data_IF_749298652451
#
_entry.id   IF_749298652451
#
_cell.length_a   1.000
_cell.length_b   1.000
_cell.length_c   1.000
_cell.angle_alpha   90.00
_cell.angle_beta   90.00
_cell.angle_gamma   90.00
#
_symmetry.space_group_name_H-M   'P 1'
#
loop_
_entity.id
_entity.type
_entity.pdbx_description
1 polymer ?
#
# COMPACT_ATOMS: atom_id res chain seq x y z
N UNK A 1 -6.43 18.88 -72.38
CA UNK A 1 -5.84 17.52 -73.29
C UNK A 1 -6.53 16.10 -72.50
N UNK A 2 -7.48 14.96 -72.37
CA UNK A 2 -7.89 13.77 -72.00
C UNK A 2 -8.43 13.43 -70.45
N UNK A 3 -9.83 13.52 -70.78
CA UNK A 3 -10.68 12.44 -70.00
C UNK A 3 -10.01 11.67 -69.13
N UNK A 4 -11.75 10.89 -68.65
CA UNK A 4 -11.40 9.46 -67.74
C UNK A 4 -11.68 9.77 -66.58
N UNK A 5 -12.28 9.06 -65.83
CA UNK A 5 -13.80 8.41 -65.52
C UNK A 5 -14.61 8.23 -64.49
N UNK A 6 -15.55 8.05 -64.08
CA UNK A 6 -16.36 7.93 -62.46
C UNK A 6 -15.99 6.28 -62.72
N UNK A 7 -15.53 6.15 -61.20
CA UNK A 7 -16.42 5.05 -60.35
C UNK A 7 -16.56 5.47 -58.73
N UNK A 8 -17.33 4.90 -58.36
CA UNK A 8 -18.17 4.55 -56.93
C UNK A 8 -17.98 3.48 -56.03
N UNK A 9 -17.73 4.06 -55.01
CA UNK A 9 -18.26 3.27 -53.25
C UNK A 9 -16.89 2.50 -53.06
N UNK A 10 -16.41 2.50 -51.50
CA UNK A 10 -15.62 1.28 -50.82
C UNK A 10 -15.31 2.19 -49.76
N UNK A 11 -16.13 2.24 -48.58
CA UNK A 11 -15.68 2.21 -47.41
C UNK A 11 -14.52 2.37 -46.53
N UNK A 12 -13.56 3.25 -46.39
CA UNK A 12 -12.97 3.41 -45.00
C UNK A 12 -13.19 4.72 -44.40
N UNK A 13 -14.17 5.42 -43.71
CA UNK A 13 -13.66 6.13 -42.27
C UNK A 13 -12.63 6.25 -42.39
N UNK A 14 -11.97 7.37 -42.28
CA UNK A 14 -10.63 8.06 -42.06
C UNK A 14 -11.02 8.67 -40.56
N UNK A 15 -10.61 7.84 -39.33
CA UNK A 15 -11.03 8.07 -38.18
C UNK A 15 -9.73 9.82 -37.64
N UNK A 16 -10.40 11.13 -38.71
CA UNK A 16 -9.25 11.54 -38.28
C UNK A 16 -9.11 11.91 -36.73
N UNK A 17 -8.67 11.09 -36.04
CA UNK A 17 -8.58 11.13 -34.60
C UNK A 17 -7.76 12.82 -34.16
N UNK A 18 -8.24 13.87 -34.20
CA UNK A 18 -8.69 15.45 -33.83
C UNK A 18 -6.77 15.06 -32.73
N UNK A 19 -5.99 15.84 -33.29
CA UNK A 19 -4.44 15.70 -32.63
C UNK A 19 -5.09 16.80 -31.89
N UNK A 20 -5.30 16.83 -31.03
CA UNK A 20 -5.45 17.74 -29.97
C UNK A 20 -4.09 18.10 -29.54
N UNK A 21 -3.55 19.32 -29.72
CA UNK A 21 -2.76 20.41 -29.06
C UNK A 21 -2.04 19.28 -28.06
N UNK A 22 -1.13 18.60 -28.44
CA UNK A 22 0.00 17.87 -27.73
C UNK A 22 1.46 19.14 -27.23
N UNK A 23 1.12 20.22 -27.11
CA UNK A 23 1.95 21.21 -26.63
C UNK A 23 1.80 21.74 -25.20
N UNK A 24 0.54 20.85 -24.28
CA UNK A 24 -0.10 21.44 -23.30
C UNK A 24 0.18 20.07 -22.21
N UNK A 25 0.30 19.37 -22.74
CA UNK A 25 0.38 18.17 -21.25
C UNK A 25 2.11 18.26 -21.12
N UNK A 26 2.19 19.14 -20.20
CA UNK A 26 3.43 19.18 -19.04
C UNK A 26 3.68 17.62 -18.40
N UNK A 27 3.86 17.04 -18.69
CA UNK A 27 4.26 16.08 -17.52
C UNK A 27 4.13 16.60 -16.34
N UNK A 28 3.90 16.70 -14.87
CA UNK A 28 3.96 17.07 -13.97
C UNK A 28 5.37 16.45 -13.45
N UNK A 29 6.08 17.64 -12.83
CA UNK A 29 7.60 17.18 -12.13
C UNK A 29 7.26 16.36 -11.55
N UNK A 30 8.19 15.49 -11.16
CA UNK A 30 8.45 14.05 -10.48
C UNK A 30 8.38 14.75 -9.09
N UNK A 31 6.92 14.39 -8.27
CA UNK A 31 6.89 14.71 -7.34
C UNK A 31 7.48 13.46 -6.26
N UNK A 32 8.50 13.60 -5.00
CA UNK A 32 8.72 13.38 -3.64
C UNK A 32 7.59 13.03 -3.22
N UNK A 33 7.43 11.46 -3.31
CA UNK A 33 6.32 11.13 -2.71
C UNK A 33 6.43 11.39 -0.51
N UNK A 34 7.74 11.59 -0.36
CA UNK A 34 7.15 12.23 1.05
C UNK A 34 6.93 13.56 1.22
N UNK A 35 7.24 14.02 -0.31
CA UNK A 35 7.30 16.29 0.09
C UNK A 35 5.60 15.77 -0.25
N UNK A 36 5.17 14.97 -1.43
CA UNK A 36 3.96 14.92 -1.76
C UNK A 36 2.93 14.24 -0.51
N UNK A 37 3.50 13.74 0.45
CA UNK A 37 2.39 13.43 1.43
C UNK A 37 2.13 14.16 2.76
N UNK A 38 3.66 14.72 2.60
CA UNK A 38 4.01 16.07 4.59
C UNK A 38 3.62 17.24 3.83
N UNK A 39 2.77 18.04 2.26
CA UNK A 39 2.70 19.07 2.00
C UNK A 39 1.15 19.91 2.53
N UNK A 40 0.56 18.34 3.02
CA UNK A 40 -0.68 18.73 3.57
C UNK A 40 -0.93 17.85 5.20
N UNK A 41 -0.34 18.55 6.48
CA UNK A 41 -0.81 17.89 7.52
C UNK A 41 -2.18 18.18 8.10
N UNK A 42 -2.90 19.13 7.16
CA UNK A 42 -4.33 19.03 7.48
C UNK A 42 -5.39 17.97 6.19
N UNK A 43 -4.46 17.89 5.62
CA UNK A 43 -5.43 16.87 4.45
C UNK A 43 -5.65 15.56 4.64
N UNK A 44 -5.84 14.65 6.09
CA UNK A 44 -6.45 13.91 6.30
C UNK A 44 -7.08 14.29 8.04
N UNK A 45 -8.34 14.62 7.87
CA UNK A 45 -9.02 14.54 8.30
C UNK A 45 -10.05 14.00 9.90
N UNK A 46 -8.92 12.53 9.22
CA UNK A 46 -9.54 11.36 10.78
C UNK A 46 -8.48 10.92 11.42
N UNK A 47 -8.61 10.64 12.55
CA UNK A 47 -7.65 10.33 13.45
C UNK A 47 -7.36 8.96 12.89
N UNK A 48 -6.06 8.90 12.09
CA UNK A 48 -5.50 7.75 11.87
C UNK A 48 -4.71 7.06 13.15
N UNK A 49 -4.87 5.21 13.50
CA UNK A 49 -4.61 4.72 14.12
C UNK A 49 -3.90 3.34 14.07
N UNK A 50 -2.89 2.63 13.87
CA UNK A 50 -2.34 1.68 13.72
C UNK A 50 -2.56 0.50 14.64
N UNK A 51 -3.09 -0.79 14.34
CA UNK A 51 -4.10 -1.73 15.10
C UNK A 51 -3.78 -2.89 14.56
N UNK A 52 -3.38 -3.92 15.41
CA UNK A 52 -2.75 -5.44 15.26
C UNK A 52 -4.27 -5.78 15.77
N UNK A 53 -4.93 -5.47 16.60
CA UNK A 53 -6.31 -6.45 16.91
C UNK A 53 -6.93 -6.62 15.78
N UNK A 54 -7.47 -6.68 14.64
CA UNK A 54 -7.75 -6.89 13.23
C UNK A 54 -7.09 -8.21 12.78
N UNK A 55 -5.84 -8.24 12.70
CA UNK A 55 -4.65 -9.75 12.33
C UNK A 55 -4.95 -10.63 13.48
N UNK A 56 -5.45 -10.07 14.79
CA UNK A 56 -5.46 -11.53 15.51
C UNK A 56 -6.72 -11.54 15.80
N UNK A 57 -8.09 -11.65 14.96
CA UNK A 57 -9.18 -11.53 15.19
C UNK A 57 -8.79 -12.78 13.99
N UNK A 58 -8.25 -12.45 12.86
CA UNK A 58 -7.75 -13.03 11.57
C UNK A 58 -7.13 -14.83 12.29
N UNK A 59 -6.34 -14.73 12.88
CA UNK A 59 -5.77 -16.14 13.70
C UNK A 59 -7.25 -16.75 14.07
N UNK A 60 -7.99 -15.79 15.09
CA UNK A 60 -9.10 -16.60 15.69
C UNK A 60 -9.97 -17.29 14.45
N UNK A 61 -10.65 -16.27 13.65
CA UNK A 61 -11.44 -16.91 12.48
C UNK A 61 -11.02 -18.10 11.46
N UNK A 62 -9.78 -17.95 11.31
CA UNK A 62 -9.18 -18.45 9.87
C UNK A 62 -8.81 -20.02 10.37
N UNK A 63 -8.09 -20.15 11.51
CA UNK A 63 -7.50 -21.21 12.60
C UNK A 63 -8.44 -21.60 13.93
N UNK A 64 -9.46 -21.21 14.00
CA UNK A 64 -10.07 -21.30 15.01
C UNK A 64 -10.78 -22.75 15.28
N UNK A 65 -10.43 -23.67 14.52
CA UNK A 65 -10.76 -25.53 14.54
C UNK A 65 -10.37 -25.99 15.66
N UNK A 66 -10.99 -26.47 16.49
CA UNK A 66 -10.47 -26.69 17.76
C UNK A 66 -9.55 -28.05 17.51
N UNK A 67 -9.40 -29.15 16.42
CA UNK A 67 -9.31 -30.54 16.45
C UNK A 67 -8.17 -30.59 15.26
N UNK A 68 -7.41 -28.87 14.83
CA UNK A 68 -6.56 -28.92 13.72
C UNK A 68 -5.52 -28.86 14.37
N UNK A 69 -4.64 -28.90 13.87
CA UNK A 69 -2.77 -28.51 14.63
C UNK A 69 -2.87 -26.88 14.02
N UNK A 70 -3.29 -26.48 13.19
CA UNK A 70 -3.68 -25.01 12.81
C UNK A 70 -4.36 -24.32 13.73
N UNK A 71 -5.11 -25.09 14.32
CA UNK A 71 -6.13 -24.82 15.98
C UNK A 71 -5.37 -24.40 17.20
N UNK A 72 -4.47 -25.46 17.22
CA UNK A 72 -3.42 -25.29 18.21
C UNK A 72 -2.78 -24.40 18.05
N UNK A 73 -1.98 -23.98 17.19
CA UNK A 73 -1.50 -23.18 16.76
C UNK A 73 -1.95 -21.47 16.94
N UNK A 74 -2.89 -21.18 16.37
CA UNK A 74 -3.77 -19.56 16.70
C UNK A 74 -4.16 -19.74 18.06
N UNK A 75 -4.43 -20.99 19.30
CA UNK A 75 -4.57 -20.66 20.16
C UNK A 75 -3.21 -20.08 21.06
N UNK A 76 -1.85 -20.63 20.51
CA UNK A 76 -0.51 -20.38 21.20
C UNK A 76 -0.49 -19.25 21.12
N UNK A 77 -0.97 -18.54 19.54
CA UNK A 77 -0.59 -16.97 19.20
C UNK A 77 -1.23 -16.10 20.08
N UNK A 78 -2.66 -16.47 20.30
CA UNK A 78 -3.12 -15.65 20.75
C UNK A 78 -2.85 -15.77 22.24
N UNK A 79 -2.64 -16.43 23.11
CA UNK A 79 -2.15 -16.63 24.28
C UNK A 79 -0.88 -15.51 24.84
N UNK A 80 0.13 -15.75 24.09
CA UNK A 80 1.20 -15.22 24.04
C UNK A 80 0.43 -13.71 23.32
N UNK A 81 -0.11 -12.74 22.48
CA UNK A 81 -0.59 -11.71 22.48
C UNK A 81 -1.56 -11.37 23.49
N UNK A 82 -2.33 -11.50 24.50
CA UNK A 82 -2.83 -11.49 25.54
C UNK A 82 -2.03 -11.05 26.77
N UNK A 83 -0.73 -11.62 26.66
CA UNK A 83 -0.03 -11.02 27.83
C UNK A 83 0.87 -10.08 27.47
N UNK A 84 0.45 -9.17 26.49
CA UNK A 84 0.78 -7.87 25.59
C UNK A 84 0.43 -7.05 25.13
N UNK A 85 -0.83 -7.04 26.20
CA UNK A 85 -1.53 -5.63 25.77
C UNK A 85 -1.64 -4.33 25.26
N UNK A 86 -0.26 -3.74 25.01
CA UNK A 86 0.08 -2.62 24.40
C UNK A 86 -0.29 -3.00 22.61
N UNK A 87 0.10 -4.39 22.15
CA UNK A 87 -0.38 -4.58 20.87
C UNK A 87 -1.18 -5.10 20.45
N UNK A 88 -2.64 -5.06 21.80
CA UNK A 88 -3.86 -5.04 21.55
C UNK A 88 -5.09 -3.58 21.64
N UNK A 89 -3.93 -2.59 21.42
CA UNK A 89 -4.41 -1.29 21.38
C UNK A 89 -3.95 -0.71 20.13
N UNK A 90 -4.23 0.74 20.02
CA UNK A 90 -3.73 1.32 19.07
C UNK A 90 -1.99 1.70 19.42
N UNK A 91 -1.67 1.43 18.65
CA UNK A 91 -0.10 1.39 18.44
C UNK A 91 0.28 3.07 17.77
N UNK A 92 0.55 3.80 18.77
CA UNK A 92 0.86 5.11 18.94
C UNK A 92 2.36 5.56 18.87
N UNK A 93 3.14 4.94 19.26
CA UNK A 93 4.51 4.52 19.08
C UNK A 93 5.07 3.70 19.02
N UNK A 94 5.86 3.70 17.63
CA UNK A 94 6.53 2.31 16.97
C UNK A 94 7.36 1.83 17.36
N UNK A 95 7.70 1.97 18.49
CA UNK A 95 8.92 1.34 19.39
C UNK A 95 8.19 0.64 20.05
N UNK A 96 7.26 -0.26 20.09
CA UNK A 96 6.46 -1.15 20.58
C UNK A 96 6.55 -2.42 19.36
N UNK A 97 6.54 -2.12 18.66
CA UNK A 97 6.97 -3.17 17.32
C UNK A 97 8.22 -3.43 17.22
N UNK A 98 8.75 -2.75 17.66
CA UNK A 98 10.40 -3.60 17.85
C UNK A 98 10.96 -4.47 19.17
N UNK A 99 10.05 -3.97 20.31
CA UNK A 99 10.02 -4.33 21.17
C UNK A 99 9.60 -5.73 21.37
N UNK A 100 8.45 -5.81 20.50
CA UNK A 100 7.63 -7.42 20.80
C UNK A 100 8.35 -7.96 19.31
N UNK A 101 9.30 -7.82 18.83
CA UNK A 101 9.37 -8.25 17.05
C UNK A 101 8.98 -9.39 16.56
N UNK A 102 9.40 -10.73 17.52
CA UNK A 102 9.45 -11.65 17.65
C UNK A 102 8.05 -12.21 17.36
N UNK A 103 7.14 -11.75 18.54
CA UNK A 103 5.66 -11.92 18.65
C UNK A 103 5.40 -11.25 17.35
N UNK A 104 5.30 -10.17 17.13
CA UNK A 104 4.96 -9.18 15.64
C UNK A 104 5.30 -10.18 14.33
N UNK A 105 6.72 -10.71 14.12
CA UNK A 105 6.91 -11.62 13.26
C UNK A 105 6.22 -13.08 12.95
N UNK A 106 5.33 -13.46 14.33
CA UNK A 106 4.68 -14.65 14.23
C UNK A 106 3.72 -13.90 13.92
N UNK A 107 2.90 -13.14 14.09
CA UNK A 107 1.58 -12.63 13.79
C UNK A 107 1.38 -12.09 12.12
N UNK A 108 2.10 -11.81 11.88
CA UNK A 108 2.68 -11.43 10.67
C UNK A 108 2.82 -12.47 9.38
N UNK A 109 3.50 -13.50 10.18
CA UNK A 109 3.89 -14.25 9.01
C UNK A 109 2.68 -15.12 8.03
N UNK A 110 1.25 -14.82 8.62
CA UNK A 110 -0.10 -15.39 7.93
C UNK A 110 -0.05 -14.38 6.60
N UNK A 111 0.50 -12.96 6.57
CA UNK A 111 0.77 -11.99 5.67
C UNK A 111 1.87 -12.03 5.08
N UNK A 112 3.06 -11.99 5.39
CA UNK A 112 4.52 -12.36 4.97
C UNK A 112 4.85 -14.02 5.18
N UNK A 113 4.72 -15.13 3.92
CA UNK A 113 5.31 -16.32 4.95
C UNK A 113 6.71 -16.33 5.08
N UNK A 114 7.18 -17.11 6.08
CA UNK A 114 8.59 -17.36 5.88
C UNK A 114 9.11 -17.83 4.77
N UNK A 115 8.59 -18.80 4.04
CA UNK A 115 9.03 -19.39 2.76
C UNK A 115 9.58 -18.16 1.50
N UNK A 116 9.02 -17.37 2.03
CA UNK A 116 8.96 -16.14 0.41
C UNK A 116 9.44 -14.95 1.24
N UNK A 117 9.60 -14.63 2.69
CA UNK A 117 10.00 -13.32 3.12
C UNK A 117 11.31 -12.77 2.71
N UNK A 118 12.19 -13.27 2.40
CA UNK A 118 13.40 -13.05 1.96
C UNK A 118 13.72 -12.25 0.57
N UNK A 119 12.69 -12.87 -0.31
CA UNK A 119 12.75 -12.82 -1.88
C UNK A 119 11.41 -11.99 -2.17
N UNK A 120 10.66 -11.70 -1.55
CA UNK A 120 9.17 -10.76 -1.89
C UNK A 120 9.81 -9.01 -1.09
N UNK A 121 9.26 -8.57 -2.23
CA UNK A 121 9.29 -7.17 -2.28
C UNK A 121 7.76 -6.44 -1.70
N UNK A 122 7.64 -6.59 0.51
CA UNK A 122 6.50 -6.29 0.75
C UNK A 122 6.60 -5.77 1.72
N UNK A 123 5.64 -4.82 2.16
CA UNK A 123 5.83 -4.37 3.72
C UNK A 123 4.25 -4.21 4.25
N UNK A 124 4.38 -4.01 5.46
CA UNK A 124 2.90 -3.53 5.99
C UNK A 124 3.16 -2.02 6.36
N UNK A 125 2.11 -1.14 6.15
CA UNK A 125 2.11 0.42 6.23
C UNK A 125 1.35 0.52 7.22
N UNK A 126 1.66 1.89 7.87
CA UNK A 126 0.76 2.99 8.78
C UNK A 126 -0.38 3.50 8.06
N UNK A 127 -1.42 3.18 8.89
CA UNK A 127 -2.85 3.91 8.24
C UNK A 127 -2.53 5.06 7.58
N UNK A 128 -2.99 4.63 6.12
CA UNK A 128 -2.99 6.05 5.33
C UNK A 128 -1.65 7.00 5.35
N UNK A 129 -0.44 6.65 5.47
CA UNK A 129 0.59 6.87 6.00
C UNK A 129 1.89 5.94 5.07
N UNK A 130 2.13 6.41 4.28
CA UNK A 130 3.38 5.58 3.30
C UNK A 130 4.81 5.64 3.83
N UNK A 131 4.58 4.80 5.27
CA UNK A 131 5.80 5.30 6.39
C UNK A 131 5.51 3.55 6.83
N UNK A 132 6.73 2.15 6.34
CA UNK A 132 6.63 0.71 6.74
C UNK A 132 6.42 0.97 8.16
N UNK A 133 6.07 0.01 9.18
CA UNK A 133 6.58 -0.50 10.41
C UNK A 133 7.17 -1.88 10.38
N UNK A 134 6.77 -2.65 8.99
CA UNK A 134 7.45 -3.90 9.02
C UNK A 134 7.47 -4.30 7.53
N UNK A 135 8.89 -4.70 7.46
CA UNK A 135 8.92 -4.34 5.51
C UNK A 135 9.99 -6.31 5.55
N UNK A 136 10.02 -6.27 4.16
CA UNK A 136 10.87 -7.69 4.36
C UNK A 136 11.88 -7.33 3.98
N UNK A 137 13.34 -7.79 3.82
CA UNK A 137 14.84 -7.41 3.47
C UNK A 137 14.99 -6.70 2.39
N UNK A 138 14.25 -7.44 1.00
CA UNK A 138 14.70 -6.89 -0.10
C UNK A 138 13.46 -5.26 -0.22
N UNK A 139 12.79 -4.95 0.11
CA UNK A 139 11.95 -4.16 0.33
C UNK A 139 12.79 -2.51 1.37
N UNK A 140 12.91 -3.24 2.52
CA UNK A 140 13.88 -2.28 3.07
C UNK A 140 15.12 -1.65 2.52
N UNK A 141 16.14 -2.88 1.60
CA UNK A 141 17.19 -1.92 1.18
C UNK A 141 16.82 -1.50 0.07
N UNK A 142 15.62 -1.50 -0.95
CA UNK A 142 15.80 -0.85 -1.99
C UNK A 142 14.64 0.47 -2.13
N UNK A 143 13.44 0.13 -1.20
CA UNK A 143 12.03 0.49 -1.28
C UNK A 143 11.96 1.88 -0.14
N UNK A 144 12.79 1.41 0.89
CA UNK A 144 12.49 2.17 2.13
C UNK A 144 13.52 3.09 2.59
N UNK A 145 13.62 4.25 3.18
CA UNK A 145 14.44 5.47 4.05
C UNK A 145 14.52 5.04 5.48
N UNK A 146 15.47 5.16 6.04
CA UNK A 146 16.17 4.54 7.36
C UNK A 146 14.79 5.36 8.15
N UNK A 147 14.18 5.45 8.42
CA UNK A 147 12.72 6.55 9.35
C UNK A 147 11.56 5.51 9.11
N UNK A 148 11.44 4.92 7.64
CA UNK A 148 10.53 3.70 7.53
C UNK A 148 10.15 4.48 6.21
N UNK A 149 10.31 5.65 5.42
CA UNK A 149 9.37 6.05 4.11
C UNK A 149 9.70 5.68 3.03
N UNK A 150 8.67 5.73 2.47
CA UNK A 150 8.80 4.40 1.25
C UNK A 150 9.33 5.91 0.19
N UNK A 151 10.53 5.04 -0.39
CA UNK A 151 11.69 5.79 -1.29
C UNK A 151 10.87 5.60 -2.53
N UNK A 152 10.61 6.88 -3.72
CA UNK A 152 10.25 7.16 -5.18
C UNK A 152 9.81 8.48 -5.24
N UNK A 153 9.91 8.60 -6.00
CA UNK A 153 8.92 9.49 -6.87
C UNK A 153 7.58 9.15 -7.98
N UNK A 154 6.65 9.89 -8.05
CA UNK A 154 5.43 10.29 -8.97
C UNK A 154 5.78 11.11 -9.91
N UNK A 155 4.85 10.59 -10.92
CA UNK A 155 5.03 11.70 -12.04
C UNK A 155 3.51 12.35 -11.95
N UNK A 156 3.15 12.57 -10.21
CA UNK A 156 2.06 13.23 -10.17
C UNK A 156 2.30 14.53 -9.55
N UNK A 157 0.93 16.00 -9.76
CA UNK A 157 1.48 16.71 -9.03
C UNK A 157 0.92 16.39 -7.17
N UNK A 158 1.85 17.02 -6.40
CA UNK A 158 1.34 16.58 -5.17
C UNK A 158 -0.09 16.92 -4.16
N UNK A 159 -0.97 17.79 -4.84
CA UNK A 159 -2.07 18.17 -5.47
C UNK A 159 -3.02 16.85 -5.38
N UNK A 160 -2.54 15.98 -6.41
CA UNK A 160 -3.17 14.99 -6.69
C UNK A 160 -3.12 14.01 -5.80
N UNK A 161 -2.09 13.77 -5.31
CA UNK A 161 -1.33 13.03 -4.43
C UNK A 161 -2.55 12.47 -3.28
N UNK A 162 -2.36 14.18 -2.25
CA UNK A 162 -3.08 14.68 -1.48
C UNK A 162 -4.88 13.92 -1.29
N UNK A 163 -5.39 14.32 -2.77
CA UNK A 163 -6.64 13.78 -3.36
C UNK A 163 -7.23 12.50 -3.33
N UNK A 164 -6.08 11.31 -3.75
CA UNK A 164 -6.41 10.68 -3.55
C UNK A 164 -6.34 9.79 -2.11
N UNK A 165 -5.21 10.59 -1.45
CA UNK A 165 -5.56 9.64 -0.13
C UNK A 165 -6.80 9.87 0.82
N UNK A 166 -7.23 11.29 0.33
CA UNK A 166 -9.01 11.20 0.87
C UNK A 166 -9.66 10.60 -0.08
N UNK A 167 -9.66 10.45 -0.90
CA UNK A 167 -10.88 9.36 -1.45
C UNK A 167 -10.89 7.84 -1.17
N UNK A 168 -9.61 7.25 -0.89
CA UNK A 168 -9.49 5.83 -0.44
C UNK A 168 -9.61 6.17 1.54
N UNK A 169 -9.91 7.02 1.84
CA UNK A 169 -10.40 7.25 3.22
C UNK A 169 -11.85 7.05 3.66
N UNK A 170 -12.88 7.35 2.55
CA UNK A 170 -13.91 7.36 2.82
C UNK A 170 -14.35 5.95 2.28
N UNK A 171 -13.77 4.83 1.53
CA UNK A 171 -13.94 3.80 0.93
C UNK A 171 -14.40 2.48 1.78
#
# INVERSE_FOLDING_TARGET
MATRERRRLGLHGTIELAMADQASYRSPAPADIQAALASDPRGFPFRSELSLAPLVAFWEQAFGDHDSVKGAFARMVRAEVEKVPELLRPITDLTVIERHRKLVDVLLAAVFPPASFDQEYAAAMVPFQLRAFYATPPFRRLLMAPDGALRGTMNLAPATVAALRLAFANM
#
